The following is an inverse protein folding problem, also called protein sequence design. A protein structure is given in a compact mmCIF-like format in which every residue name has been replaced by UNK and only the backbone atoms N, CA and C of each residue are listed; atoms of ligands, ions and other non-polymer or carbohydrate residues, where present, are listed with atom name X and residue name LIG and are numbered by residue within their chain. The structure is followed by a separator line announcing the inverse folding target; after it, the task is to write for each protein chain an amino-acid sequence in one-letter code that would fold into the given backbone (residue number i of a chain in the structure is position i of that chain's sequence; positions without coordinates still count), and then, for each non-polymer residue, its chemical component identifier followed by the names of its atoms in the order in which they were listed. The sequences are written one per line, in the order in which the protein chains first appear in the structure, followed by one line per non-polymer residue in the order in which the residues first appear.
data_IF_520049064604
#
_entry.id   IF_520049064604
#
_cell.length_a   1.000
_cell.length_b   1.000
_cell.length_c   1.000
_cell.angle_alpha   90.00
_cell.angle_beta   90.00
_cell.angle_gamma   90.00
#
_symmetry.space_group_name_H-M   'P 1'
#
loop_
_entity.id
_entity.type
_entity.pdbx_description
1 polymer ?
#
# COMPACT_ATOMS: atom_id res chain seq x y z
N UNK A 1 -25.03 -26.54 -40.67
CA UNK A 1 -26.32 -26.07 -40.09
C UNK A 1 -27.06 -26.82 -39.36
N UNK A 2 -26.88 -26.82 -37.79
CA UNK A 2 -27.86 -27.37 -36.64
C UNK A 2 -27.28 -25.96 -35.89
N UNK A 3 -28.59 -25.28 -35.88
CA UNK A 3 -29.96 -25.23 -34.96
C UNK A 3 -29.88 -25.30 -33.83
N UNK A 4 -29.63 -24.15 -32.94
CA UNK A 4 -29.48 -23.92 -31.40
C UNK A 4 -31.67 -24.02 -31.34
N UNK A 5 -31.99 -24.44 -30.38
CA UNK A 5 -33.00 -23.62 -29.23
C UNK A 5 -32.40 -23.22 -28.01
N UNK A 6 -33.04 -22.11 -27.82
CA UNK A 6 -33.10 -21.85 -26.04
C UNK A 6 -34.69 -21.99 -25.10
N UNK A 7 -33.87 -21.33 -23.94
CA UNK A 7 -35.17 -20.99 -22.64
C UNK A 7 -35.40 -22.19 -21.80
N UNK A 8 -35.70 -22.20 -20.50
CA UNK A 8 -35.78 -21.05 -19.83
C UNK A 8 -36.22 -21.01 -18.27
N UNK A 9 -36.21 -19.88 -17.96
CA UNK A 9 -36.87 -19.83 -16.49
C UNK A 9 -37.71 -20.46 -15.90
N UNK A 10 -37.79 -20.72 -14.41
CA UNK A 10 -38.47 -20.90 -13.08
C UNK A 10 -38.38 -20.81 -12.16
N UNK A 11 -37.68 -19.57 -11.38
CA UNK A 11 -39.41 -18.54 -10.54
C UNK A 11 -39.97 -19.90 -9.74
N UNK A 12 -39.70 -19.21 -8.38
CA UNK A 12 -40.58 -18.90 -6.82
C UNK A 12 -40.97 -20.50 -6.01
N UNK A 13 -40.36 -19.85 -4.72
CA UNK A 13 -41.11 -19.39 -3.59
C UNK A 13 -40.06 -19.76 -2.73
N UNK A 14 -39.45 -18.24 -1.81
CA UNK A 14 -40.80 -17.43 -0.85
C UNK A 14 -40.65 -16.90 0.22
N UNK A 15 -41.16 -16.17 0.77
CA UNK A 15 -41.07 -15.47 2.15
C UNK A 15 -39.66 -15.00 2.94
N UNK A 16 -39.88 -13.89 3.36
CA UNK A 16 -40.80 -12.81 4.04
C UNK A 16 -39.91 -12.79 5.47
N UNK A 17 -39.05 -11.35 5.41
CA UNK A 17 -40.24 -9.74 6.26
C UNK A 17 -39.80 -10.05 7.52
N UNK A 18 -39.07 -8.94 8.01
CA UNK A 18 -39.30 -8.34 9.17
C UNK A 18 -38.85 -8.46 10.38
N UNK A 19 -37.38 -7.25 10.78
CA UNK A 19 -37.50 -6.43 11.97
C UNK A 19 -38.67 -7.75 13.31
N UNK A 20 -37.57 -7.88 14.38
CA UNK A 20 -37.86 -8.20 16.03
C UNK A 20 -37.27 -8.68 16.44
N UNK A 21 -36.61 -7.57 17.45
CA UNK A 21 -36.89 -7.19 18.71
C UNK A 21 -37.09 -8.38 19.56
N UNK A 22 -36.05 -8.73 20.43
CA UNK A 22 -36.09 -9.27 21.68
C UNK A 22 -37.31 -10.21 22.41
N UNK A 23 -36.98 -11.26 23.18
CA UNK A 23 -36.86 -11.95 24.27
C UNK A 23 -35.93 -12.90 24.36
N UNK A 24 -35.29 -12.59 25.14
CA UNK A 24 -35.43 -13.62 27.03
C UNK A 24 -35.87 -14.77 27.16
N UNK A 25 -35.17 -15.96 27.36
CA UNK A 25 -35.44 -17.21 27.63
C UNK A 25 -34.84 -17.49 29.01
N UNK A 26 -35.26 -16.81 30.19
CA UNK A 26 -35.12 -17.21 31.74
C UNK A 26 -34.27 -18.98 31.60
N UNK A 27 -33.33 -18.65 32.67
CA UNK A 27 -33.49 -19.78 33.49
C UNK A 27 -32.92 -19.56 34.94
N UNK A 28 -33.57 -19.70 36.34
CA UNK A 28 -32.75 -19.33 37.25
C UNK A 28 -32.13 -19.74 38.32
N UNK A 29 -31.31 -18.79 38.82
CA UNK A 29 -30.62 -19.28 40.20
C UNK A 29 -31.09 -17.85 41.06
N UNK A 30 -31.74 -18.51 41.96
CA UNK A 30 -32.03 -17.47 43.47
C UNK A 30 -30.63 -16.89 43.88
N UNK A 31 -29.67 -16.14 43.93
CA UNK A 31 -29.05 -15.73 44.75
C UNK A 31 -29.76 -14.42 45.99
N UNK A 32 -29.75 -15.02 47.13
CA UNK A 32 -30.83 -14.18 48.18
C UNK A 32 -29.44 -12.43 48.16
N UNK A 33 -30.49 -11.07 48.44
CA UNK A 33 -29.77 -10.04 48.28
C UNK A 33 -29.09 -10.27 50.29
N UNK A 34 -27.87 -9.78 49.93
CA UNK A 34 -27.41 -9.13 51.12
C UNK A 34 -26.45 -8.66 51.02
N UNK A 35 -26.42 -7.01 50.53
CA UNK A 35 -24.88 -5.95 50.45
C UNK A 35 -25.59 -5.04 50.05
N UNK A 36 -26.62 -4.45 51.24
CA UNK A 36 -26.67 -3.09 51.90
C UNK A 36 -25.29 -3.22 52.38
N UNK A 37 -24.00 -2.34 51.65
CA UNK A 37 -23.34 -1.39 52.36
C UNK A 37 -22.11 -1.46 51.27
N UNK A 38 -22.07 -1.89 50.83
CA UNK A 38 -20.77 -2.37 49.49
C UNK A 38 -20.57 -1.06 48.09
N UNK A 39 -21.62 -1.02 47.93
CA UNK A 39 -21.66 0.17 46.67
C UNK A 39 -21.16 1.43 46.46
N UNK A 40 -21.21 2.08 47.97
CA UNK A 40 -20.66 3.38 47.84
C UNK A 40 -19.07 4.05 47.85
N UNK A 41 -18.47 2.35 48.04
CA UNK A 41 -16.84 2.67 47.78
C UNK A 41 -16.63 2.09 47.14
N UNK A 42 -16.76 1.90 45.61
CA UNK A 42 -16.28 1.74 44.58
C UNK A 42 -16.26 2.77 43.59
N UNK A 43 -18.10 3.58 43.60
CA UNK A 43 -17.88 4.79 43.27
C UNK A 43 -17.11 6.01 43.43
N UNK A 44 -16.35 5.81 45.15
CA UNK A 44 -15.32 7.06 45.14
C UNK A 44 -13.78 6.42 44.43
N UNK A 45 -13.60 5.37 44.33
CA UNK A 45 -12.45 4.73 43.81
C UNK A 45 -12.30 4.79 42.17
N UNK A 46 -13.30 4.96 41.52
CA UNK A 46 -13.22 5.08 39.86
C UNK A 46 -13.29 6.41 39.20
N UNK A 47 -13.64 7.18 40.69
CA UNK A 47 -12.92 9.36 40.22
C UNK A 47 -11.69 8.91 40.67
N UNK A 48 -11.03 8.40 41.02
CA UNK A 48 -9.51 8.23 41.42
C UNK A 48 -8.41 7.80 40.50
N UNK A 49 -9.05 6.60 39.55
CA UNK A 49 -8.07 6.55 38.36
C UNK A 49 -8.65 6.68 37.12
N UNK A 50 -8.88 7.88 36.76
CA UNK A 50 -8.98 8.50 36.06
C UNK A 50 -10.33 8.01 35.20
N UNK A 51 -10.99 7.36 35.19
CA UNK A 51 -11.96 6.95 34.37
C UNK A 51 -12.89 7.44 33.96
N UNK A 52 -13.04 8.50 33.22
CA UNK A 52 -13.71 9.24 31.93
C UNK A 52 -15.24 8.50 31.97
N UNK A 53 -15.91 9.57 32.84
CA UNK A 53 -17.68 9.67 33.00
C UNK A 53 -17.97 9.19 30.80
N UNK A 54 -19.16 7.91 30.88
CA UNK A 54 -19.86 7.71 29.81
C UNK A 54 -20.05 9.53 29.02
N UNK A 55 -20.30 10.10 29.54
CA UNK A 55 -20.60 11.89 28.81
C UNK A 55 -19.19 12.72 28.67
N UNK A 56 -18.36 12.25 29.44
CA UNK A 56 -16.65 12.53 29.19
C UNK A 56 -16.11 11.82 27.31
N UNK A 57 -16.78 10.53 27.67
CA UNK A 57 -16.54 9.56 26.30
C UNK A 57 -17.45 9.94 25.32
N UNK A 58 -18.81 10.82 25.28
CA UNK A 58 -19.09 11.37 24.44
C UNK A 58 -19.02 12.53 23.95
N UNK A 59 -18.41 13.48 24.73
CA UNK A 59 -18.16 14.50 24.45
C UNK A 59 -16.68 14.64 23.67
N UNK A 60 -15.98 13.46 23.97
CA UNK A 60 -14.78 13.41 23.37
C UNK A 60 -14.91 12.77 21.67
N UNK A 61 -16.06 11.73 21.97
CA UNK A 61 -16.39 11.26 20.30
C UNK A 61 -16.86 12.73 19.42
N UNK A 62 -17.49 13.61 20.11
CA UNK A 62 -18.02 14.86 19.09
C UNK A 62 -17.07 15.77 18.61
N UNK A 63 -15.53 15.79 19.10
CA UNK A 63 -14.52 16.15 18.82
C UNK A 63 -13.88 15.53 17.54
N UNK A 64 -14.66 15.28 16.21
CA UNK A 64 -14.22 15.28 15.06
C UNK A 64 -13.49 16.62 14.26
N UNK A 65 -12.20 15.73 14.73
CA UNK A 65 -11.43 17.34 13.75
C UNK A 65 -12.21 17.76 12.55
N UNK A 66 -12.26 18.94 12.31
CA UNK A 66 -12.79 19.98 11.56
C UNK A 66 -11.89 18.95 10.36
N UNK A 67 -12.37 18.93 9.32
CA UNK A 67 -11.88 18.57 7.84
C UNK A 67 -11.18 19.55 7.57
N UNK A 68 -9.78 19.09 7.42
CA UNK A 68 -8.98 19.96 6.49
C UNK A 68 -8.71 20.60 5.73
N UNK A 69 -8.94 22.07 5.24
CA UNK A 69 -9.26 22.95 4.13
C UNK A 69 -8.67 22.33 3.26
N UNK A 70 -9.39 22.82 1.99
CA UNK A 70 -9.00 22.26 0.53
C UNK A 70 -7.45 22.55 0.10
N UNK A 71 -6.93 24.07 0.76
CA UNK A 71 -5.88 24.67 0.34
C UNK A 71 -4.86 24.41 1.10
N UNK A 72 -5.14 23.29 2.14
CA UNK A 72 -3.86 22.84 3.19
C UNK A 72 -3.59 22.06 2.32
N UNK A 73 -4.66 20.57 2.13
CA UNK A 73 -4.21 19.84 1.49
C UNK A 73 -3.24 19.62 -0.09
N UNK A 74 -3.79 20.74 -0.60
CA UNK A 74 -3.41 21.23 -1.82
C UNK A 74 -1.46 21.74 -1.88
N UNK A 75 -1.44 22.67 -0.73
CA UNK A 75 -0.23 22.84 -0.23
C UNK A 75 0.89 21.55 -0.02
N UNK A 76 0.18 20.58 1.17
CA UNK A 76 0.91 19.48 1.48
C UNK A 76 0.83 18.54 0.25
N UNK A 77 -0.01 18.55 -0.80
CA UNK A 77 0.58 17.41 -2.28
C UNK A 77 1.25 18.33 -2.77
N UNK A 78 1.60 19.51 -2.85
CA UNK A 78 2.57 20.01 -3.54
C UNK A 78 4.22 19.38 -2.87
N UNK A 79 4.15 19.75 -1.46
CA UNK A 79 5.29 19.74 -0.31
C UNK A 79 5.23 17.89 -0.76
N UNK A 80 4.47 16.81 -1.08
CA UNK A 80 4.72 15.63 -1.26
C UNK A 80 5.11 15.48 -2.86
N UNK A 81 4.86 16.41 -3.74
CA UNK A 81 5.45 16.13 -5.17
C UNK A 81 6.94 16.76 -4.98
N UNK A 82 6.94 17.58 -4.44
CA UNK A 82 8.17 18.42 -3.96
C UNK A 82 9.21 17.48 -3.96
N UNK A 83 8.76 16.47 -2.37
CA UNK A 83 9.63 15.96 -1.63
C UNK A 83 9.87 14.26 -2.43
N UNK A 84 9.14 13.95 -3.79
CA UNK A 84 8.86 12.72 -4.04
C UNK A 84 10.41 12.49 -4.79
N UNK A 85 11.04 13.42 -5.38
CA UNK A 85 12.76 13.57 -5.82
C UNK A 85 13.68 13.63 -5.05
N UNK A 86 14.17 13.30 -3.90
CA UNK A 86 15.54 13.57 -2.96
C UNK A 86 16.46 13.79 -3.82
N UNK A 87 17.30 14.58 -3.58
CA UNK A 87 18.78 15.18 -4.38
C UNK A 87 19.47 13.74 -4.90
N UNK A 88 19.32 12.83 -4.24
CA UNK A 88 20.35 11.56 -4.24
C UNK A 88 19.46 10.59 -5.20
N UNK A 89 18.10 10.64 -5.38
CA UNK A 89 17.79 9.92 -6.44
C UNK A 89 17.44 10.50 -7.52
N UNK A 90 17.54 11.94 -7.62
CA UNK A 90 18.09 12.75 -9.05
C UNK A 90 19.12 12.53 -9.92
N UNK A 91 20.30 12.66 -8.72
CA UNK A 91 21.52 12.12 -9.62
C UNK A 91 21.73 10.95 -10.07
N UNK A 92 21.03 9.89 -9.19
CA UNK A 92 20.90 8.43 -9.72
C UNK A 92 20.01 8.28 -11.21
N UNK A 93 18.86 9.23 -11.10
CA UNK A 93 18.13 9.41 -12.67
C UNK A 93 19.06 9.96 -13.60
N UNK A 94 19.33 11.05 -13.28
CA UNK A 94 20.36 11.91 -13.94
C UNK A 94 21.69 10.48 -14.99
N UNK A 95 22.38 10.15 -14.00
CA UNK A 95 23.50 8.93 -14.16
C UNK A 95 22.77 7.64 -14.93
N UNK A 96 21.44 7.30 -14.58
CA UNK A 96 21.43 6.17 -15.48
C UNK A 96 20.76 7.19 -17.11
N UNK A 97 19.91 8.54 -17.58
CA UNK A 97 19.33 8.46 -18.30
C UNK A 97 20.93 9.25 -19.30
N UNK A 98 22.29 9.53 -18.73
CA UNK A 98 23.08 9.67 -19.09
C UNK A 98 23.97 8.30 -19.45
N UNK A 99 23.90 6.75 -19.06
CA UNK A 99 24.15 5.91 -19.61
C UNK A 99 23.56 5.61 -20.73
N UNK A 100 21.96 5.80 -20.77
CA UNK A 100 21.34 5.84 -22.27
C UNK A 100 21.87 6.63 -23.39
N UNK A 101 21.59 7.26 -22.72
CA UNK A 101 21.80 8.64 -24.02
C UNK A 101 23.59 8.05 -24.84
N UNK A 102 24.39 7.89 -24.05
CA UNK A 102 25.93 7.48 -24.47
C UNK A 102 25.72 5.84 -24.93
N UNK A 103 25.01 5.02 -25.14
CA UNK A 103 24.26 4.24 -25.69
C UNK A 103 23.65 4.54 -26.92
N UNK A 104 22.81 5.65 -27.06
CA UNK A 104 21.44 5.70 -28.02
C UNK A 104 21.20 6.93 -27.45
N UNK A 105 21.13 8.13 -28.15
CA UNK A 105 20.97 9.27 -27.97
C UNK A 105 19.80 9.73 -28.38
N UNK A 106 19.09 9.12 -28.63
CA UNK A 106 17.64 9.48 -29.85
C UNK A 106 16.09 8.33 -29.27
N UNK A 107 16.94 8.00 -28.08
CA UNK A 107 15.99 6.91 -27.37
C UNK A 107 14.97 7.86 -26.64
N UNK A 108 14.95 9.16 -25.87
CA UNK A 108 13.90 9.75 -25.55
C UNK A 108 13.02 10.32 -26.68
N UNK A 109 11.79 10.67 -26.50
CA UNK A 109 10.94 10.22 -25.52
C UNK A 109 10.65 8.92 -25.89
N UNK A 110 10.49 7.91 -25.21
CA UNK A 110 10.18 6.53 -25.03
C UNK A 110 8.65 6.22 -25.23
N UNK A 111 8.04 6.37 -26.80
CA UNK A 111 6.30 6.70 -26.82
C UNK A 111 5.95 5.29 -27.33
N UNK A 112 6.43 4.18 -27.51
CA UNK A 112 6.03 3.08 -27.61
C UNK A 112 6.84 1.56 -27.18
N UNK A 113 6.23 0.30 -27.52
CA UNK A 113 7.14 -0.61 -26.66
C UNK A 113 8.50 -0.88 -26.96
N UNK A 114 8.48 -0.34 -28.67
CA UNK A 114 9.55 -0.99 -29.23
C UNK A 114 11.06 0.04 -28.57
N UNK A 115 10.12 1.31 -28.52
CA UNK A 115 11.75 2.51 -27.85
C UNK A 115 11.55 2.30 -26.49
N UNK A 116 10.86 1.33 -25.78
CA UNK A 116 11.08 0.81 -24.40
C UNK A 116 11.74 -0.69 -24.14
N UNK A 117 11.61 -1.07 -25.03
CA UNK A 117 12.91 -2.47 -25.70
C UNK A 117 13.99 -1.81 -26.35
N UNK A 118 14.22 -1.31 -26.92
CA UNK A 118 15.58 -0.94 -27.39
C UNK A 118 16.22 0.08 -26.13
N UNK A 119 15.52 0.76 -25.38
CA UNK A 119 15.59 1.70 -24.48
C UNK A 119 16.49 0.71 -23.48
N UNK A 120 15.80 -0.57 -22.80
CA UNK A 120 16.43 -1.40 -21.77
C UNK A 120 16.93 -2.21 -22.44
N UNK A 121 17.15 -2.64 -23.32
CA UNK A 121 18.36 -3.56 -24.28
C UNK A 121 19.61 -3.65 -23.48
N UNK A 122 20.17 -2.24 -23.40
CA UNK A 122 21.47 -2.47 -22.35
C UNK A 122 21.72 -3.07 -21.17
N UNK A 123 20.68 -3.01 -20.58
CA UNK A 123 20.97 -3.24 -19.01
C UNK A 123 20.94 -5.11 -19.10
N UNK A 124 20.69 -5.47 -20.06
CA UNK A 124 21.13 -7.38 -20.37
C UNK A 124 22.55 -7.64 -19.50
N UNK A 125 22.55 -8.05 -18.73
CA UNK A 125 23.20 -8.88 -17.63
C UNK A 125 23.53 -7.65 -16.48
N UNK A 126 23.43 -6.88 -16.19
CA UNK A 126 23.60 -5.33 -15.49
C UNK A 126 22.51 -5.66 -14.23
N UNK A 127 23.07 -5.34 -13.05
CA UNK A 127 22.33 -5.34 -11.47
C UNK A 127 20.80 -5.40 -11.81
N UNK A 128 19.65 -5.87 -11.61
CA UNK A 128 17.79 -6.37 -11.89
C UNK A 128 17.53 -4.65 -10.86
N UNK A 129 18.40 -3.89 -9.97
CA UNK A 129 18.21 -2.82 -9.09
C UNK A 129 18.32 -1.39 -10.55
N UNK A 130 18.97 -1.31 -11.42
CA UNK A 130 19.49 -0.62 -12.25
C UNK A 130 17.65 -0.33 -13.08
N UNK A 131 17.09 -1.65 -13.86
CA UNK A 131 16.07 -1.63 -14.83
C UNK A 131 15.01 -0.58 -13.59
N UNK A 132 15.08 -0.87 -12.29
CA UNK A 132 13.93 0.09 -11.82
C UNK A 132 14.43 1.79 -11.60
N UNK A 133 15.51 1.55 -11.74
CA UNK A 133 16.03 2.49 -11.69
C UNK A 133 16.38 3.94 -12.72
N UNK A 134 16.35 2.65 -13.95
CA UNK A 134 15.96 3.56 -15.41
C UNK A 134 14.27 3.82 -15.75
N UNK A 135 13.68 2.78 -15.14
CA UNK A 135 12.31 2.94 -15.23
C UNK A 135 11.89 4.45 -14.75
N UNK A 136 12.24 4.71 -13.67
CA UNK A 136 11.90 6.11 -12.46
C UNK A 136 12.73 7.37 -13.24
N UNK A 137 13.66 6.99 -13.88
CA UNK A 137 14.58 8.05 -14.69
C UNK A 137 13.75 8.43 -15.78
N UNK A 138 13.24 7.42 -16.50
CA UNK A 138 12.59 8.14 -17.89
C UNK A 138 11.15 8.25 -17.61
N UNK A 139 10.67 8.06 -16.47
CA UNK A 139 9.02 8.66 -16.18
C UNK A 139 9.20 9.90 -15.58
N UNK A 140 10.45 10.47 -15.04
CA UNK A 140 10.75 11.23 -14.43
C UNK A 140 11.13 12.51 -15.50
N UNK A 141 11.76 11.96 -16.38
CA UNK A 141 11.82 12.44 -17.88
C UNK A 141 10.59 12.64 -18.19
N UNK A 142 10.06 11.89 -19.02
CA UNK A 142 8.80 12.14 -19.53
C UNK A 142 8.05 13.27 -18.77
N UNK A 143 7.98 13.02 -17.41
CA UNK A 143 7.14 14.23 -16.59
C UNK A 143 7.59 15.77 -17.10
N UNK A 144 8.96 15.30 -16.47
CA UNK A 144 9.46 17.09 -16.40
C UNK A 144 9.04 17.87 -18.04
N UNK A 145 9.27 17.13 -19.00
CA UNK A 145 9.06 17.50 -20.37
C UNK A 145 7.64 17.78 -21.25
N UNK A 146 6.53 16.67 -19.85
CA UNK A 146 5.44 17.07 -19.91
C UNK A 146 4.87 16.20 -21.84
N UNK A 147 5.69 15.29 -21.40
CA UNK A 147 5.38 13.16 -22.60
C UNK A 147 4.66 13.00 -22.19
N UNK A 148 3.80 12.00 -22.93
CA UNK A 148 2.81 11.21 -22.51
C UNK A 148 3.59 9.81 -21.61
N UNK A 149 3.22 9.95 -20.63
CA UNK A 149 4.06 8.61 -19.47
C UNK A 149 4.25 7.51 -20.13
N UNK A 150 5.29 6.95 -20.38
CA UNK A 150 6.06 5.75 -21.27
C UNK A 150 5.20 4.35 -20.90
N UNK A 151 5.25 3.71 -22.11
CA UNK A 151 4.17 2.41 -21.91
C UNK A 151 4.32 0.83 -21.26
N UNK A 152 4.92 1.63 -20.48
CA UNK A 152 5.48 0.46 -19.04
C UNK A 152 4.52 -0.89 -18.73
N UNK A 153 3.23 -0.43 -18.85
CA UNK A 153 2.30 -1.23 -18.34
C UNK A 153 2.07 -2.11 -19.54
N UNK A 154 2.22 -1.99 -20.63
CA UNK A 154 1.74 -2.81 -21.80
C UNK A 154 2.01 -4.13 -21.99
N UNK A 155 1.08 -5.08 -22.18
CA UNK A 155 1.04 -6.51 -21.90
C UNK A 155 2.20 -6.62 -22.72
N UNK A 156 2.82 -6.46 -24.09
CA UNK A 156 3.33 -6.37 -24.89
C UNK A 156 5.03 -5.83 -24.38
N UNK A 157 5.33 -5.39 -23.04
CA UNK A 157 6.17 -5.63 -22.52
C UNK A 157 6.26 -6.79 -21.18
N UNK A 158 5.43 -7.26 -20.68
CA UNK A 158 5.98 -7.84 -19.41
C UNK A 158 6.47 -9.23 -20.00
N UNK A 159 6.65 -9.98 -20.81
CA UNK A 159 7.86 -11.04 -20.92
C UNK A 159 8.92 -10.41 -21.09
N UNK A 160 9.35 -9.04 -21.97
CA UNK A 160 10.41 -8.35 -22.28
C UNK A 160 11.13 -8.28 -20.48
N UNK A 161 10.43 -7.36 -19.89
CA UNK A 161 10.90 -6.90 -18.44
C UNK A 161 11.55 -8.74 -17.51
N UNK A 162 10.33 -9.30 -17.81
CA UNK A 162 10.28 -11.10 -17.54
C UNK A 162 11.81 -11.14 -17.85
N UNK A 163 11.99 -10.96 -19.02
CA UNK A 163 13.15 -11.53 -19.78
C UNK A 163 14.54 -11.06 -19.36
N UNK A 164 14.37 -9.55 -19.02
CA UNK A 164 15.56 -8.56 -18.62
C UNK A 164 15.72 -8.77 -16.98
N UNK A 165 14.89 -9.20 -16.72
CA UNK A 165 15.29 -9.41 -14.73
C UNK A 165 15.87 -10.95 -15.00
N UNK A 166 15.70 -12.23 -15.49
CA UNK A 166 16.21 -13.19 -15.92
C UNK A 166 17.58 -12.94 -16.48
N UNK A 167 18.20 -12.32 -17.38
CA UNK A 167 19.24 -12.09 -17.44
C UNK A 167 20.08 -10.83 -16.73
N UNK A 168 19.19 -10.45 -15.74
CA UNK A 168 19.97 -9.57 -14.68
C UNK A 168 21.39 -10.13 -14.22
N UNK A 169 22.07 -9.50 -13.48
CA UNK A 169 23.40 -9.92 -12.64
C UNK A 169 22.16 -9.86 -11.59
N UNK A 170 22.33 -10.73 -10.91
CA UNK A 170 21.43 -11.14 -9.55
C UNK A 170 22.88 -11.93 -8.52
N UNK A 171 23.69 -11.52 -8.79
CA UNK A 171 24.79 -12.18 -7.68
C UNK A 171 24.70 -10.89 -6.34
N UNK A 172 23.81 -12.00 -5.38
CA UNK A 172 24.20 -11.36 -3.98
C UNK A 172 25.29 -11.45 -3.75
N UNK A 173 25.44 -9.88 -3.10
CA UNK A 173 26.79 -9.91 -2.48
C UNK A 173 26.43 -10.82 -0.89
N UNK A 174 27.66 -11.87 -0.83
CA UNK A 174 27.72 -12.41 0.17
C UNK A 174 27.67 -11.79 1.22
N UNK A 175 26.52 -11.57 2.27
CA UNK A 175 26.02 -11.57 3.23
C UNK A 175 27.62 -11.83 4.56
N UNK A 176 28.02 -11.09 4.73
CA UNK A 176 28.90 -11.62 6.06
C UNK A 176 27.91 -12.59 6.98
N UNK A 177 28.22 -13.46 7.03
CA UNK A 177 28.61 -14.84 8.12
C UNK A 177 28.56 -13.78 9.36
N UNK A 178 27.49 -14.12 10.08
CA UNK A 178 27.58 -14.17 11.26
C UNK A 178 28.32 -14.74 12.17
N UNK A 179 29.66 -14.51 12.76
CA UNK A 179 30.28 -15.19 13.87
C UNK A 179 29.77 -15.85 14.63
N UNK A 180 30.40 -17.03 15.33
CA UNK A 180 29.77 -18.13 16.34
C UNK A 180 29.04 -16.80 17.21
N UNK A 181 29.89 -16.45 17.88
CA UNK A 181 29.86 -15.76 18.77
C UNK A 181 29.09 -14.22 18.77
N UNK A 182 28.50 -13.95 17.80
CA UNK A 182 27.69 -12.93 17.23
C UNK A 182 26.46 -14.02 17.64
N UNK A 183 25.96 -15.52 16.72
CA UNK A 183 24.95 -16.02 16.79
C UNK A 183 24.75 -16.30 18.48
N UNK A 184 25.83 -16.69 19.13
CA UNK A 184 25.18 -17.12 20.83
C UNK A 184 25.24 -16.20 21.60
N UNK A 185 25.19 -14.86 21.20
CA UNK A 185 25.24 -13.41 22.04
C UNK A 185 23.45 -13.23 21.52
N UNK A 186 22.91 -13.95 20.77
CA UNK A 186 21.96 -13.56 20.03
C UNK A 186 20.68 -14.93 20.76
N UNK A 187 21.25 -16.14 21.41
CA UNK A 187 20.72 -16.78 21.35
C UNK A 187 20.57 -16.99 23.41
N UNK A 188 21.43 -16.18 24.04
CA UNK A 188 21.56 -16.07 25.16
C UNK A 188 20.57 -14.75 26.16
N UNK A 189 19.26 -14.18 25.05
CA UNK A 189 18.46 -13.48 25.36
C UNK A 189 17.04 -13.70 25.36
#
# INVERSE_FOLDING_TARGET
MERYPPRGSRDHRGYGGDRGRWCVERQPYLVEMRQGSKARTLSQKAKHVGFLSQRELVLASNNKPDPTPKDELAKVAEEIEAAALEASTKRRYEAALRKLERSNPFLLPMRCALDVKMGFAHLKGLKGNEIGTLRGAVRSWHHMHRHKQPPFESDSLQYFFTGLHKLADNSVKTKERLSKEEVLKLIEY
#
